data_IF_492265344441
#
_entry.id   IF_492265344441
#
_cell.length_a   1.000
_cell.length_b   1.000
_cell.length_c   1.000
_cell.angle_alpha   90.00
_cell.angle_beta   90.00
_cell.angle_gamma   90.00
#
_symmetry.space_group_name_H-M   'P 1'
#
loop_
_entity.id
_entity.type
_entity.pdbx_description
1 polymer ?
#
# COMPACT_ATOMS: atom_id res chain seq x y z
N UNK A 1 2.32 -13.11 0.35
CA UNK A 1 2.19 -11.72 0.39
C UNK A 1 2.02 -11.85 2.24
N UNK A 2 3.19 -10.74 2.91
CA UNK A 2 2.45 -10.21 4.13
C UNK A 2 2.64 -9.09 4.50
N UNK A 3 1.91 -8.33 5.11
CA UNK A 3 1.79 -6.74 5.52
C UNK A 3 3.03 -6.92 6.69
N UNK A 4 3.68 -6.00 6.33
CA UNK A 4 5.43 -5.71 6.99
C UNK A 4 5.34 -4.81 7.91
N UNK A 5 4.67 -3.84 7.80
CA UNK A 5 4.72 -2.11 8.34
C UNK A 5 3.16 -1.62 7.71
N UNK A 6 2.59 -1.11 9.07
CA UNK A 6 2.09 0.44 8.81
C UNK A 6 2.12 1.24 9.42
N UNK A 7 2.18 2.38 8.50
CA UNK A 7 2.86 3.89 8.76
C UNK A 7 1.81 4.72 8.69
N UNK A 8 1.91 5.77 9.48
CA UNK A 8 0.98 6.42 9.79
C UNK A 8 1.53 7.88 9.68
N UNK A 9 1.50 9.34 8.36
CA UNK A 9 2.30 10.03 8.43
C UNK A 9 1.23 11.06 8.40
N UNK A 10 1.23 12.44 8.94
CA UNK A 10 0.51 13.63 9.06
C UNK A 10 1.40 14.83 8.10
N UNK A 11 2.56 14.09 7.38
CA UNK A 11 3.77 15.24 6.75
C UNK A 11 2.84 14.92 5.04
N UNK A 12 2.58 16.26 4.66
CA UNK A 12 2.35 18.01 4.72
C UNK A 12 1.17 17.93 5.22
N UNK A 13 0.33 18.42 6.39
CA UNK A 13 -0.73 18.45 6.80
C UNK A 13 -1.85 17.75 6.80
N UNK A 14 -1.73 16.59 5.86
CA UNK A 14 -2.81 16.10 6.52
C UNK A 14 -2.08 14.57 6.72
N UNK A 15 -3.34 13.45 7.48
CA UNK A 15 -3.10 12.07 7.92
C UNK A 15 -3.33 10.53 6.54
N UNK A 16 -1.87 10.72 6.24
CA UNK A 16 -1.67 9.53 5.25
C UNK A 16 -1.37 8.24 5.68
N UNK A 17 -1.90 6.88 5.82
CA UNK A 17 -1.46 5.78 6.10
C UNK A 17 -0.75 5.06 4.97
N UNK A 18 -0.10 4.35 5.29
CA UNK A 18 0.87 3.49 4.35
C UNK A 18 1.27 2.37 4.66
N UNK A 19 0.86 1.38 3.72
CA UNK A 19 0.69 0.08 3.95
C UNK A 19 1.93 -0.59 3.22
N UNK A 20 2.63 -1.13 3.75
CA UNK A 20 3.92 -1.79 3.24
C UNK A 20 4.22 -3.49 3.53
N UNK A 21 3.79 -3.89 2.37
CA UNK A 21 3.52 -5.66 2.25
C UNK A 21 5.12 -6.41 1.52
N UNK A 22 5.24 -7.22 2.02
CA UNK A 22 6.61 -8.35 0.68
C UNK A 22 5.99 -9.16 0.43
N UNK A 23 6.10 -9.44 -0.98
CA UNK A 23 5.48 -9.84 -1.61
C UNK A 23 6.38 -11.04 -2.58
N UNK A 24 7.27 -11.78 -2.67
CA UNK A 24 8.39 -12.58 -3.08
C UNK A 24 8.37 -12.73 -4.75
N UNK A 25 6.74 -12.98 -5.42
CA UNK A 25 6.77 -13.78 -6.22
C UNK A 25 6.37 -12.51 -7.26
N UNK A 26 6.81 -11.29 -6.64
CA UNK A 26 6.79 -9.67 -8.09
C UNK A 26 8.29 -9.95 -8.42
N UNK A 27 9.30 -10.45 -7.82
CA UNK A 27 10.18 -10.67 -8.55
C UNK A 27 10.24 -11.10 -9.79
N UNK A 28 10.35 -10.59 -10.77
CA UNK A 28 9.66 -11.15 -11.88
C UNK A 28 9.26 -10.09 -13.37
N UNK A 29 9.71 -10.25 -14.53
CA UNK A 29 9.31 -10.00 -15.74
C UNK A 29 7.26 -10.00 -16.06
N UNK A 30 6.85 -8.63 -16.18
CA UNK A 30 5.17 -9.30 -16.29
C UNK A 30 4.47 -8.69 -15.18
N UNK A 31 4.83 -8.61 -13.72
CA UNK A 31 3.93 -8.56 -12.15
C UNK A 31 3.20 -7.35 -12.56
N UNK A 32 3.32 -6.27 -13.10
CA UNK A 32 2.75 -4.84 -12.94
C UNK A 32 1.27 -4.91 -12.89
N UNK A 33 0.66 -5.22 -14.10
CA UNK A 33 -1.11 -5.49 -13.95
C UNK A 33 -1.94 -6.22 -13.00
N UNK A 34 -0.95 -7.58 -12.60
CA UNK A 34 -1.12 -8.59 -11.07
C UNK A 34 -0.90 -7.83 -10.34
N UNK A 35 -0.04 -7.06 -9.88
CA UNK A 35 0.57 -6.42 -8.70
C UNK A 35 -0.49 -5.48 -8.35
N UNK A 36 -1.05 -4.61 -9.75
CA UNK A 36 -2.14 -3.28 -9.50
C UNK A 36 -3.66 -4.08 -8.90
N UNK A 37 -3.98 -5.35 -9.58
CA UNK A 37 -4.99 -6.18 -9.14
C UNK A 37 -5.09 -6.41 -7.74
N UNK A 38 -3.77 -6.92 -7.19
CA UNK A 38 -3.26 -7.14 -5.56
C UNK A 38 -3.75 -6.23 -4.48
N UNK A 39 -3.42 -4.70 -5.10
CA UNK A 39 -3.17 -3.87 -4.44
C UNK A 39 -4.46 -3.19 -4.01
N UNK A 40 -5.38 -3.53 -5.35
CA UNK A 40 -6.91 -2.92 -5.58
C UNK A 40 -7.44 -4.30 -4.13
N UNK A 41 -7.21 -5.35 -4.34
CA UNK A 41 -7.57 -6.58 -3.30
C UNK A 41 -7.53 -6.36 -2.49
N UNK A 42 -5.99 -6.10 -1.87
CA UNK A 42 -5.65 -5.66 -0.63
C UNK A 42 -6.18 -4.76 0.11
N UNK A 43 -6.44 -3.89 -0.44
CA UNK A 43 -7.25 -2.67 -0.06
C UNK A 43 -8.36 -2.14 0.58
N UNK A 44 -9.40 -3.52 -0.24
CA UNK A 44 -10.86 -3.31 0.08
C UNK A 44 -10.94 -4.58 1.44
N UNK A 45 -9.94 -5.72 0.74
CA UNK A 45 -9.98 -6.71 2.21
C UNK A 45 -9.54 -6.85 3.22
N UNK A 46 -8.58 -5.79 3.26
CA UNK A 46 -7.47 -5.27 4.80
C UNK A 46 -7.57 -4.43 5.09
N UNK A 47 -6.65 -3.53 4.16
CA UNK A 47 -6.92 -1.50 4.49
C UNK A 47 -8.22 -1.50 5.00
N UNK A 48 -9.20 -1.31 4.46
CA UNK A 48 -10.44 -0.72 4.69
C UNK A 48 -10.93 -1.30 6.33
N UNK A 49 -11.13 -2.82 6.26
CA UNK A 49 -11.28 -3.16 7.64
C UNK A 49 -10.05 -2.61 9.12
N UNK A 50 -8.95 -2.81 8.44
CA UNK A 50 -8.03 -2.35 9.34
C UNK A 50 -8.60 -0.91 9.82
N UNK A 51 -8.31 0.43 9.02
CA UNK A 51 -8.77 1.47 9.63
C UNK A 51 -10.08 2.01 10.04
N UNK A 52 -10.94 0.48 9.73
CA UNK A 52 -12.30 0.98 10.48
C UNK A 52 -11.64 0.52 11.94
N UNK A 53 -11.27 -0.80 12.30
CA UNK A 53 -10.86 -1.71 13.41
C UNK A 53 -10.74 -0.33 14.13
N UNK A 54 -9.61 0.63 13.81
CA UNK A 54 -9.01 1.46 15.22
C UNK A 54 -8.99 2.77 14.60
N UNK A 55 -10.32 2.79 14.03
CA UNK A 55 -10.77 4.40 13.69
C UNK A 55 -10.16 5.34 13.30
N UNK A 56 -9.34 4.99 12.12
CA UNK A 56 -8.29 5.91 11.70
C UNK A 56 -9.16 6.42 10.85
N UNK A 57 -8.87 7.96 10.18
CA UNK A 57 -9.80 8.04 9.01
C UNK A 57 -8.74 8.98 8.67
N UNK A 58 -7.54 8.52 7.66
CA UNK A 58 -6.61 9.02 6.20
C UNK A 58 -7.25 9.57 5.26
N UNK A 59 -6.57 10.93 5.08
CA UNK A 59 -6.94 11.58 3.94
C UNK A 59 -6.37 10.59 2.30
N UNK A 60 -5.57 10.07 2.66
CA UNK A 60 -4.94 8.82 1.47
C UNK A 60 -4.24 7.92 2.40
N UNK A 61 -4.71 6.60 1.54
CA UNK A 61 -3.88 5.29 1.76
C UNK A 61 -2.81 5.30 0.30
N UNK A 62 -2.01 4.96 1.03
CA UNK A 62 -0.57 4.70 -0.10
C UNK A 62 -0.04 2.60 0.33
N UNK A 63 -0.44 2.05 -0.76
CA UNK A 63 0.20 0.59 -0.62
C UNK A 63 1.16 0.19 -1.63
N UNK A 64 1.95 -0.28 -0.88
CA UNK A 64 2.90 -0.49 -1.94
C UNK A 64 3.87 -1.82 -1.54
N UNK A 65 4.09 -2.58 -2.76
CA UNK A 65 4.54 -4.26 -3.08
C UNK A 65 5.56 -3.86 -2.87
N UNK A 66 6.63 -5.04 -2.43
CA UNK A 66 7.93 -5.11 -2.51
C UNK A 66 8.34 -6.64 -2.58
N UNK A 67 9.11 -6.87 -3.36
CA UNK A 67 9.66 -8.62 -3.00
C UNK A 67 10.24 -8.65 -1.97
N UNK A 68 11.11 -7.97 -1.38
CA UNK A 68 11.89 -8.46 0.09
C UNK A 68 11.55 -6.95 0.33
N UNK A 69 12.34 -7.65 1.82
CA UNK A 69 11.88 -6.81 2.93
C UNK A 69 13.07 -5.73 2.82
N UNK A 70 12.34 -3.90 2.89
CA UNK A 70 13.08 -2.85 2.70
C UNK A 70 12.93 -2.33 4.01
N UNK A 71 13.74 -1.70 4.75
CA UNK A 71 13.78 -0.44 5.77
C UNK A 71 13.07 0.69 5.40
N UNK A 72 12.08 1.37 6.11
CA UNK A 72 11.68 2.70 5.66
C UNK A 72 12.91 3.54 5.43
N UNK A 73 12.37 4.34 4.26
CA UNK A 73 13.09 5.18 3.96
C UNK A 73 14.80 5.04 3.06
N UNK A 74 14.75 3.80 2.80
CA UNK A 74 16.17 3.15 2.24
C UNK A 74 15.80 2.76 0.78
N UNK A 75 16.62 3.36 0.00
CA UNK A 75 16.85 3.04 -1.82
C UNK A 75 17.21 1.77 -1.93
N UNK A 76 16.44 0.97 -2.98
CA UNK A 76 16.72 -0.08 -3.19
C UNK A 76 16.27 -0.59 -4.36
N UNK A 77 17.61 0.28 -5.22
CA UNK A 77 17.13 0.27 -6.60
C UNK A 77 16.40 -1.27 -7.50
N UNK A 78 17.45 -2.64 -7.22
CA UNK A 78 17.25 -3.83 -7.51
C UNK A 78 16.03 -4.38 -6.50
N UNK A 79 15.19 -4.22 -5.99
CA UNK A 79 14.17 -4.28 -5.33
C UNK A 79 13.02 -4.01 -6.32
N UNK A 80 12.59 -5.17 -6.83
CA UNK A 80 10.80 -4.47 -7.82
C UNK A 80 9.78 -4.51 -6.41
N UNK A 81 9.14 -2.85 -6.72
CA UNK A 81 8.29 -2.19 -5.83
C UNK A 81 7.51 -1.67 -6.74
N UNK A 82 6.25 -2.14 -5.95
CA UNK A 82 4.73 -1.42 -7.10
C UNK A 82 3.94 -0.50 -6.04
N UNK A 83 3.47 0.47 -6.23
CA UNK A 83 2.95 1.54 -4.98
C UNK A 83 1.48 1.62 -5.92
N UNK A 84 0.36 1.51 -5.07
CA UNK A 84 -0.81 3.00 -5.60
C UNK A 84 -1.11 3.40 -4.48
N UNK A 85 -1.77 4.68 -4.93
CA UNK A 85 -2.59 5.30 -3.91
C UNK A 85 -4.09 5.71 -3.95
N UNK A 86 -4.66 5.56 -2.89
CA UNK A 86 -6.33 5.55 -2.65
C UNK A 86 -7.05 6.17 -1.93
N UNK A 87 -7.96 7.09 -2.47
CA UNK A 87 -8.57 8.14 -1.03
C UNK A 87 -9.75 6.85 -0.95
N UNK A 88 -10.08 6.86 0.43
CA UNK A 88 -10.79 6.61 0.77
C UNK A 88 -12.60 7.13 0.79
N UNK A 89 -13.50 6.31 0.02
CA UNK A 89 -14.73 7.31 -0.18
C UNK A 89 -16.08 6.43 0.84
N UNK A 90 -16.66 6.08 1.43
CA UNK A 90 -17.38 5.59 2.38
C UNK A 90 -17.07 3.85 2.40
N UNK A 91 -15.95 3.94 2.80
CA UNK A 91 -15.56 2.39 2.93
C UNK A 91 -14.93 2.14 1.41
N UNK A 92 -14.75 2.85 0.67
CA UNK A 92 -14.44 1.79 -0.96
C UNK A 92 -13.08 2.82 -1.11
N UNK A 93 -12.26 2.09 -1.59
CA UNK A 93 -10.93 2.60 -2.14
C UNK A 93 -10.93 2.97 -3.68
N UNK A 94 -10.93 4.36 -3.11
CA UNK A 94 -10.98 5.35 -5.05
C UNK A 94 -9.50 5.65 -5.46
N UNK A 95 -9.06 4.73 -6.40
CA UNK A 95 -7.92 4.82 -7.12
C UNK A 95 -7.74 6.01 -7.56
N UNK A 96 -6.65 6.97 -6.84
CA UNK A 96 -5.98 8.48 -6.94
C UNK A 96 -4.76 7.87 -7.93
N UNK A 97 -4.65 6.66 -8.51
CA UNK A 97 -2.61 6.53 -8.76
C UNK A 97 -2.60 6.95 -10.40
N UNK A 98 -1.52 7.94 -10.79
CA UNK A 98 -1.05 8.37 -11.52
C UNK A 98 -0.47 7.38 -13.06
#
# INVERSE_FOLDING_TARGET
MTLSEVLLDETPGALWARFRFVAPQIAGTDAAAQSAADIDHLCAALVVPYLAHHAITPERVVISLSDRSLPFGSTAPEATQFFETYRLEAGTCIWEGF
#
